data_IF_775471673981
#
_entry.id   IF_775471673981
#
_cell.length_a   1.000
_cell.length_b   1.000
_cell.length_c   1.000
_cell.angle_alpha   90.00
_cell.angle_beta   90.00
_cell.angle_gamma   90.00
#
_symmetry.space_group_name_H-M   'P 1'
#
loop_
_entity.id
_entity.type
_entity.pdbx_description
1 polymer ?
#
# COMPACT_ATOMS: atom_id res chain seq x y z
N UNK A 1 9.17 12.68 3.46
CA UNK A 1 9.61 11.83 2.83
C UNK A 1 10.91 11.73 2.27
N UNK A 2 11.59 10.83 2.04
CA UNK A 2 12.42 10.75 1.07
C UNK A 2 12.94 8.85 0.96
N UNK A 3 13.22 9.05 -0.40
CA UNK A 3 13.88 7.56 -0.87
C UNK A 3 12.75 6.79 -1.79
N UNK A 4 12.75 6.23 -2.39
CA UNK A 4 11.94 5.17 -3.18
C UNK A 4 10.98 4.66 -3.33
N UNK A 5 9.82 5.05 -3.73
CA UNK A 5 8.31 4.35 -3.91
C UNK A 5 8.34 3.58 -4.64
N UNK A 6 7.74 2.04 -4.27
CA UNK A 6 7.37 1.59 -5.35
C UNK A 6 6.19 0.96 -5.24
N UNK A 7 5.47 0.80 -6.83
CA UNK A 7 4.60 0.22 -6.62
C UNK A 7 4.54 -1.31 -7.29
N UNK A 8 3.69 -2.16 -7.06
CA UNK A 8 4.20 -3.45 -7.14
C UNK A 8 3.01 -3.90 -8.58
N UNK A 9 3.50 -4.36 -9.21
CA UNK A 9 3.71 -5.25 -10.88
C UNK A 9 2.53 -5.92 -11.46
N UNK A 10 1.87 -6.05 -10.28
CA UNK A 10 0.64 -7.51 -10.47
C UNK A 10 1.27 -8.93 -10.33
N UNK A 11 2.25 -9.13 -10.06
CA UNK A 11 3.08 -10.46 -9.70
C UNK A 11 2.27 -10.68 -8.67
N UNK A 12 2.13 -12.02 -8.18
CA UNK A 12 1.72 -13.00 -7.06
C UNK A 12 2.66 -14.04 -6.67
N UNK A 13 2.39 -14.47 -5.51
CA UNK A 13 3.02 -15.77 -4.54
C UNK A 13 4.50 -15.36 -4.35
N UNK A 14 5.49 -16.05 -4.43
CA UNK A 14 6.67 -16.30 -4.01
C UNK A 14 7.43 -15.19 -5.19
N UNK A 15 7.04 -14.92 -6.51
CA UNK A 15 7.55 -13.98 -7.79
C UNK A 15 7.23 -12.39 -6.66
N UNK A 16 6.33 -12.02 -6.35
CA UNK A 16 5.76 -11.42 -5.74
C UNK A 16 7.17 -10.87 -4.41
N UNK A 17 7.01 -11.31 -3.68
CA UNK A 17 7.52 -11.10 -2.48
C UNK A 17 9.28 -11.11 -2.98
N UNK A 18 9.34 -12.27 -3.80
CA UNK A 18 11.40 -11.87 -4.11
C UNK A 18 11.58 -10.57 -4.75
N UNK A 19 10.01 -9.90 -5.49
CA UNK A 19 10.49 -9.24 -6.26
C UNK A 19 10.80 -7.59 -5.23
N UNK A 20 9.90 -7.86 -3.95
CA UNK A 20 9.26 -6.87 -2.90
C UNK A 20 10.88 -6.95 -2.56
N UNK A 21 11.57 -8.25 -1.58
CA UNK A 21 12.42 -8.06 -1.03
C UNK A 21 13.75 -7.46 -1.84
N UNK A 22 13.61 -7.42 -2.62
CA UNK A 22 15.24 -7.03 -3.79
C UNK A 22 14.66 -5.51 -4.17
N UNK A 23 13.66 -5.12 -4.00
CA UNK A 23 13.55 -3.30 -4.08
C UNK A 23 13.98 -3.02 -2.71
N UNK A 24 13.38 -3.75 -1.39
CA UNK A 24 13.57 -3.34 -0.43
C UNK A 24 15.33 -3.56 0.07
N UNK A 25 16.00 -4.07 -0.12
CA UNK A 25 17.13 -4.38 -0.17
C UNK A 25 17.88 -3.52 -1.19
N UNK A 26 17.41 -3.09 -2.25
CA UNK A 26 17.38 -1.85 -3.00
C UNK A 26 17.69 -0.41 -2.42
N UNK A 27 16.63 -0.28 -1.09
CA UNK A 27 16.68 1.22 -0.16
C UNK A 27 15.19 1.82 -0.44
N UNK A 28 14.06 0.72 -1.86
CA UNK A 28 12.44 1.19 -1.50
C UNK A 28 12.21 1.56 -0.03
N UNK A 29 11.55 2.90 0.29
CA UNK A 29 11.43 3.81 1.39
C UNK A 29 9.50 3.01 1.73
N UNK A 30 9.27 2.90 0.65
CA UNK A 30 7.52 3.26 0.43
C UNK A 30 7.21 1.65 -0.41
N UNK A 31 6.67 0.61 -0.36
CA UNK A 31 6.24 -0.30 -1.20
C UNK A 31 4.24 -0.27 -0.94
N UNK A 32 3.80 -0.01 -2.09
CA UNK A 32 2.27 -0.08 -2.48
C UNK A 32 2.09 -1.61 -2.64
N UNK A 33 1.46 -2.59 -2.35
CA UNK A 33 1.46 -3.34 -2.79
C UNK A 33 -0.48 -3.07 -3.41
N UNK A 34 -0.72 -3.57 -5.00
CA UNK A 34 -1.64 -3.59 -5.68
C UNK A 34 -1.85 -4.69 -6.20
N UNK A 35 -2.92 -5.08 -5.92
CA UNK A 35 -3.62 -6.34 -6.73
C UNK A 35 -5.18 -6.16 -6.68
N UNK A 36 -5.54 -5.57 -8.29
CA UNK A 36 -7.29 -5.80 -8.57
C UNK A 36 -7.97 -6.71 -8.93
N UNK A 37 -7.38 -7.87 -8.21
CA UNK A 37 -8.23 -9.09 -8.52
C UNK A 37 -9.36 -9.27 -7.81
N UNK A 38 -9.80 -10.35 -7.62
CA UNK A 38 -10.97 -10.81 -6.42
C UNK A 38 -10.49 -11.56 -5.39
N UNK A 39 -9.39 -12.15 -5.65
CA UNK A 39 -9.00 -13.37 -4.43
C UNK A 39 -8.26 -12.96 -3.79
N UNK A 40 -9.65 -12.76 -2.26
CA UNK A 40 -9.37 -12.41 -0.79
C UNK A 40 -8.51 -12.65 -0.50
N UNK A 41 -8.32 -14.31 -0.05
CA UNK A 41 -7.80 -14.79 0.98
C UNK A 41 -6.21 -14.87 0.47
N UNK A 42 -5.90 -14.67 -0.58
CA UNK A 42 -4.28 -14.60 -1.15
C UNK A 42 -3.80 -13.19 -1.19
N UNK A 43 -4.64 -12.10 -1.56
CA UNK A 43 -4.44 -10.66 -0.90
C UNK A 43 -4.03 -10.63 0.48
N UNK A 44 -4.97 -11.16 1.06
CA UNK A 44 -4.62 -10.94 3.22
C UNK A 44 -3.62 -11.32 3.12
N UNK A 45 -3.12 -12.56 2.83
CA UNK A 45 -1.80 -13.94 3.33
C UNK A 45 -0.43 -13.19 2.68
N UNK A 46 -1.00 -12.71 1.08
CA UNK A 46 0.41 -11.92 0.58
C UNK A 46 0.66 -10.28 1.28
N UNK A 47 -0.12 -9.80 1.64
CA UNK A 47 -0.63 -8.16 2.11
C UNK A 47 0.04 -8.55 3.76
N UNK A 48 0.00 -9.43 4.61
CA UNK A 48 0.36 -9.50 5.53
C UNK A 48 2.07 -9.93 5.90
N UNK A 49 1.92 -10.57 4.92
CA UNK A 49 3.99 -11.44 4.66
C UNK A 49 4.32 -9.98 4.10
N UNK A 50 4.26 -9.34 3.47
CA UNK A 50 4.51 -8.12 2.64
C UNK A 50 4.98 -6.81 3.87
N UNK A 51 3.72 -6.88 4.62
CA UNK A 51 3.90 -5.87 5.72
C UNK A 51 4.77 -6.31 6.88
N UNK A 52 5.44 -7.45 7.31
CA UNK A 52 5.90 -7.87 7.79
C UNK A 52 7.25 -7.95 7.51
N UNK A 53 7.81 -7.67 6.10
CA UNK A 53 8.55 -7.69 5.38
C UNK A 53 9.34 -6.36 5.24
N UNK A 54 7.88 -5.75 5.09
CA UNK A 54 8.43 -3.80 4.74
C UNK A 54 8.92 -3.72 6.69
N UNK A 55 8.44 -3.70 7.51
CA UNK A 55 8.49 -3.76 8.61
C UNK A 55 10.39 -4.16 9.24
N UNK A 56 10.57 -5.16 8.61
CA UNK A 56 11.62 -5.49 8.89
C UNK A 56 13.15 -4.59 8.22
N UNK A 57 12.75 -4.27 7.45
CA UNK A 57 13.76 -2.96 6.37
C UNK A 57 13.34 -1.87 6.66
N UNK A 58 12.30 -1.17 7.83
CA UNK A 58 12.02 0.12 7.38
C UNK A 58 11.71 0.69 6.71
N UNK A 59 10.34 0.02 5.82
CA UNK A 59 10.34 0.33 5.14
C UNK A 59 8.59 0.87 5.17
N UNK A 60 7.97 1.93 5.05
CA UNK A 60 6.24 1.86 5.16
C UNK A 60 5.51 0.84 4.05
N UNK A 61 4.52 0.05 4.58
CA UNK A 61 3.26 -0.26 3.48
C UNK A 61 2.33 0.53 3.48
N UNK A 62 1.67 0.50 2.00
CA UNK A 62 0.60 0.80 2.29
C UNK A 62 -0.15 0.18 0.53
N UNK A 63 -1.65 -0.02 1.41
CA UNK A 63 -2.55 -0.75 0.20
C UNK A 63 -3.10 0.07 -0.72
N UNK A 64 -2.98 -0.57 -2.14
CA UNK A 64 -4.26 0.27 -3.25
C UNK A 64 -5.49 0.35 -3.02
N UNK A 65 -6.28 0.97 -3.16
CA UNK A 65 -7.57 0.97 -3.06
C UNK A 65 -8.60 0.62 -1.85
N UNK A 66 -7.89 -0.44 -1.16
CA UNK A 66 -8.81 -1.48 -0.54
C UNK A 66 -8.53 -0.67 1.44
N UNK A 67 -8.98 0.04 2.05
CA UNK A 67 -9.21 0.28 2.70
C UNK A 67 -9.36 -0.95 4.19
N UNK A 68 -10.21 -1.70 3.99
CA UNK A 68 -10.76 -2.94 4.97
C UNK A 68 -9.94 -3.76 4.60
N UNK A 69 -8.69 -4.32 3.85
CA UNK A 69 -7.63 -5.00 3.77
C UNK A 69 -6.51 -4.08 4.55
N UNK A 70 -6.46 -2.72 4.60
CA UNK A 70 -5.31 -1.89 4.97
C UNK A 70 -5.46 -2.13 6.23
N UNK A 71 -6.41 -2.08 7.08
CA UNK A 71 -7.38 -1.99 8.47
C UNK A 71 -6.66 -3.17 9.10
N UNK A 72 -7.01 -4.57 8.21
CA UNK A 72 -7.05 -5.82 8.43
C UNK A 72 -5.58 -6.11 8.70
N UNK A 73 -4.63 -5.87 7.58
CA UNK A 73 -3.38 -6.18 8.04
C UNK A 73 -2.48 -5.18 8.50
N UNK A 74 -3.14 -4.32 9.52
CA UNK A 74 -2.43 -3.01 9.86
C UNK A 74 -1.26 -2.51 9.06
N UNK A 75 -1.38 -2.62 7.87
CA UNK A 75 -0.83 -1.29 7.06
C UNK A 75 -0.58 0.12 7.84
N UNK A 76 0.63 0.89 6.91
CA UNK A 76 0.59 1.89 7.88
C UNK A 76 0.21 3.43 6.32
N UNK A 77 -0.69 2.71 5.94
CA UNK A 77 -1.32 3.42 4.94
C UNK A 77 -1.91 3.15 3.96
N UNK A 78 -3.29 4.08 2.74
CA UNK A 78 -3.48 3.29 1.61
C UNK A 78 -3.67 4.55 0.35
N UNK A 79 -3.30 4.07 -0.50
CA UNK A 79 -3.33 4.87 -1.26
C UNK A 79 -5.08 4.70 -1.50
N UNK A 80 -5.82 6.05 -2.45
CA UNK A 80 -7.18 6.02 -2.73
C UNK A 80 -7.09 6.68 -4.13
N UNK A 81 -7.78 6.32 -5.14
CA UNK A 81 -9.01 7.09 -6.06
C UNK A 81 -9.11 8.68 -5.85
N UNK A 82 -9.87 9.52 -6.57
CA UNK A 82 -10.07 10.81 -6.48
C UNK A 82 -11.00 11.00 -5.40
N UNK A 83 -12.17 10.08 -5.19
CA UNK A 83 -13.36 10.35 -4.59
C UNK A 83 -13.16 11.16 -2.89
N UNK A 84 -13.50 12.25 -2.73
CA UNK A 84 -13.84 12.77 -1.44
C UNK A 84 -14.22 12.20 -0.51
N UNK A 85 -15.45 11.26 -0.93
CA UNK A 85 -16.10 9.96 -0.23
C UNK A 85 -14.88 9.36 0.46
N UNK A 86 -13.72 8.55 -0.61
CA UNK A 86 -12.92 7.40 -0.34
C UNK A 86 -11.90 8.13 0.80
N UNK A 87 -11.20 8.97 0.33
CA UNK A 87 -10.54 10.15 1.80
C UNK A 87 -11.22 9.89 3.01
N UNK A 88 -12.20 10.61 2.94
CA UNK A 88 -13.18 10.47 4.30
C UNK A 88 -13.29 9.17 5.04
N UNK A 89 -13.31 7.95 4.11
CA UNK A 89 -14.02 7.14 4.65
C UNK A 89 -12.59 6.46 4.87
N UNK A 90 -11.43 6.20 4.14
CA UNK A 90 -10.20 5.62 4.71
C UNK A 90 -9.74 6.67 6.46
N UNK A 91 -10.28 8.06 6.25
CA UNK A 91 -9.55 8.95 7.42
C UNK A 91 -10.44 8.08 8.79
N UNK A 92 -11.60 7.92 8.44
CA UNK A 92 -12.31 7.37 9.90
C UNK A 92 -12.46 5.93 10.00
N UNK A 93 -11.97 5.10 9.34
CA UNK A 93 -11.75 3.79 9.34
C UNK A 93 -10.60 3.58 9.76
N UNK A 94 -8.98 4.12 9.62
CA UNK A 94 -7.94 3.71 9.79
C UNK A 94 -6.93 5.10 10.52
N UNK A 95 -7.73 5.99 11.34
CA UNK A 95 -7.38 7.03 12.19
C UNK A 95 -6.66 8.00 11.73
N UNK A 96 -5.94 8.62 12.53
CA UNK A 96 -4.89 9.93 12.60
C UNK A 96 -3.88 9.44 12.14
N UNK A 97 -3.18 8.21 12.55
CA UNK A 97 -1.91 7.96 12.14
C UNK A 97 -1.77 7.45 11.21
N UNK A 98 -2.59 7.22 9.94
CA UNK A 98 -2.28 6.79 9.10
C UNK A 98 -2.16 7.07 7.55
N UNK A 99 -1.02 6.92 6.78
CA UNK A 99 -1.01 7.97 5.87
C UNK A 99 -2.05 7.61 4.75
N UNK A 100 -2.50 8.54 3.74
CA UNK A 100 -3.47 8.43 3.20
C UNK A 100 -3.61 8.95 1.72
N UNK A 101 -2.36 8.53 0.49
CA UNK A 101 -1.94 9.06 -0.66
C UNK A 101 -3.54 9.08 -1.33
N UNK A 102 -3.65 10.14 -2.38
CA UNK A 102 -4.52 10.23 -2.98
C UNK A 102 -3.76 10.78 -4.54
N UNK A 103 -4.53 10.17 -5.60
CA UNK A 103 -4.32 10.55 -7.06
C UNK A 103 -4.97 11.74 -7.54
N UNK A 104 -3.77 12.41 -8.08
CA UNK A 104 -4.33 13.83 -8.43
C UNK A 104 -4.34 14.37 -9.90
N UNK A 105 -4.22 13.43 -11.18
CA UNK A 105 -4.71 13.77 -12.16
C UNK A 105 -3.92 14.76 -13.08
N UNK A 106 -2.99 15.17 -12.60
CA UNK A 106 -2.70 16.76 -13.43
C UNK A 106 -3.62 18.15 -13.20
N UNK A 107 -4.44 18.21 -11.74
CA UNK A 107 -5.02 19.39 -11.49
C UNK A 107 -3.94 19.64 -10.30
N UNK A 108 -3.22 20.50 -10.30
CA UNK A 108 -2.33 20.91 -9.04
C UNK A 108 -3.46 21.47 -7.75
N UNK A 109 -4.71 21.94 -8.00
CA UNK A 109 -5.60 21.80 -6.95
C UNK A 109 -6.16 21.12 -5.72
N UNK A 110 -5.20 19.81 -6.39
CA UNK A 110 -5.95 18.37 -5.31
C UNK A 110 -4.38 17.73 -4.80
N UNK A 111 -3.27 18.31 -5.26
CA UNK A 111 -2.47 17.72 -4.83
C UNK A 111 -1.43 18.69 -3.59
#
# INVERSE_FOLDING_TARGET
>A
MQGLYVITDGSTGDTLLSKVEQALRGGAAIVQYRDKTTDQARREQEAAILRSLCQQHHALFIINDDVALAKIVQADGVHVGRDDSALSAARQALGKAAIIGVSCYNRLELA
#
